data_IF_250242477012
#
_entry.id   IF_250242477012
#
_cell.length_a   1.000
_cell.length_b   1.000
_cell.length_c   1.000
_cell.angle_alpha   90.00
_cell.angle_beta   90.00
_cell.angle_gamma   90.00
#
_symmetry.space_group_name_H-M   'P 1'
#
loop_
_entity.id
_entity.type
_entity.pdbx_description
1 polymer ?
#
# COMPACT_ATOMS: atom_id res chain seq x y z
N UNK A 1 8.15 -11.13 -11.09
CA UNK A 1 6.95 -12.37 -11.31
C UNK A 1 7.03 -12.02 -12.54
N UNK A 2 7.55 -13.67 -13.37
CA UNK A 2 7.44 -13.95 -14.90
C UNK A 2 6.34 -14.67 -15.29
N UNK A 3 5.40 -13.53 -16.22
CA UNK A 3 4.32 -14.18 -16.71
C UNK A 3 4.48 -14.78 -18.16
N UNK A 4 4.01 -15.66 -18.10
CA UNK A 4 3.81 -16.39 -19.57
C UNK A 4 2.75 -15.62 -20.73
N UNK A 5 3.91 -15.13 -21.89
CA UNK A 5 2.94 -14.44 -22.99
C UNK A 5 1.96 -14.92 -23.29
N UNK A 6 0.56 -14.53 -22.79
CA UNK A 6 -0.85 -14.69 -23.35
C UNK A 6 -1.16 -13.34 -24.21
N UNK A 7 -2.14 -14.04 -25.45
CA UNK A 7 -2.46 -12.96 -26.50
C UNK A 7 -2.93 -11.81 -25.90
N UNK A 8 -3.66 -11.63 -24.27
CA UNK A 8 -3.95 -10.42 -24.37
C UNK A 8 -3.09 -9.30 -23.00
N UNK A 9 -1.94 -9.44 -23.19
CA UNK A 9 -0.55 -8.94 -22.46
C UNK A 9 -0.34 -7.68 -23.15
N UNK A 10 -0.89 -6.69 -22.70
CA UNK A 10 -0.17 -5.57 -23.66
C UNK A 10 1.23 -4.85 -22.64
N UNK A 11 2.45 -4.90 -23.39
CA UNK A 11 3.73 -4.66 -23.09
C UNK A 11 3.29 -3.39 -22.40
N UNK A 12 4.33 -3.17 -21.66
CA UNK A 12 4.31 -1.60 -21.01
C UNK A 12 5.53 -1.44 -20.66
N UNK A 13 5.69 0.06 -21.02
CA UNK A 13 7.33 0.99 -20.63
C UNK A 13 7.61 0.13 -19.30
N UNK A 14 8.96 -0.42 -19.52
CA UNK A 14 9.60 -0.76 -18.35
C UNK A 14 9.50 -2.05 -18.02
N UNK A 15 8.63 -2.71 -18.74
CA UNK A 15 8.49 -4.22 -19.03
C UNK A 15 9.68 -5.09 -19.54
N UNK A 16 10.33 -5.81 -18.80
CA UNK A 16 11.87 -6.89 -19.16
C UNK A 16 11.12 -7.96 -19.94
N UNK A 17 11.37 -8.32 -21.43
CA UNK A 17 11.17 -9.54 -22.02
C UNK A 17 12.32 -10.45 -21.57
N UNK A 18 12.34 -11.69 -21.47
CA UNK A 18 13.18 -12.56 -21.78
C UNK A 18 12.94 -13.42 -23.05
N UNK A 19 14.21 -12.97 -23.93
CA UNK A 19 14.17 -14.09 -25.46
C UNK A 19 15.12 -14.82 -25.83
N UNK A 20 14.63 -15.79 -26.00
CA UNK A 20 15.53 -16.81 -26.22
C UNK A 20 15.63 -17.44 -27.55
N UNK A 21 16.58 -17.32 -28.57
CA UNK A 21 16.30 -17.86 -30.48
C UNK A 21 17.99 -17.63 -30.32
N UNK A 22 18.07 -17.83 -31.59
CA UNK A 22 19.38 -17.74 -32.61
C UNK A 22 20.00 -16.35 -32.23
N UNK A 23 20.98 -15.84 -32.22
CA UNK A 23 21.64 -14.16 -31.60
C UNK A 23 21.26 -13.40 -33.10
N UNK A 24 21.21 -14.03 -34.13
CA UNK A 24 20.53 -12.60 -35.45
C UNK A 24 18.99 -12.48 -35.19
N UNK A 25 18.20 -13.19 -34.58
CA UNK A 25 16.77 -13.42 -34.38
C UNK A 25 16.83 -11.91 -33.22
N UNK A 26 17.48 -12.45 -32.16
CA UNK A 26 17.21 -11.68 -31.02
C UNK A 26 17.95 -9.77 -31.47
N UNK A 27 18.88 -10.02 -31.97
CA UNK A 27 19.50 -8.76 -32.39
C UNK A 27 18.42 -8.06 -33.56
N UNK A 28 17.97 -8.72 -34.25
CA UNK A 28 16.74 -8.18 -35.18
C UNK A 28 15.48 -7.68 -34.00
N UNK A 29 15.00 -8.66 -33.47
CA UNK A 29 13.87 -8.37 -32.12
C UNK A 29 14.31 -7.18 -31.16
N UNK A 30 15.87 -7.01 -30.83
CA UNK A 30 16.05 -5.95 -30.01
C UNK A 30 16.30 -4.53 -30.82
N UNK A 31 16.42 -4.37 -32.38
CA UNK A 31 16.41 -3.42 -32.89
C UNK A 31 15.05 -2.99 -32.97
N UNK A 32 13.76 -3.19 -33.06
CA UNK A 32 12.71 -3.21 -33.17
C UNK A 32 12.35 -2.88 -31.90
N UNK A 33 12.53 -3.38 -30.54
CA UNK A 33 11.56 -3.27 -29.78
C UNK A 33 12.46 -2.28 -28.70
N UNK A 34 13.98 -1.66 -29.00
CA UNK A 34 14.79 -1.22 -28.38
C UNK A 34 15.30 -2.41 -27.24
N UNK A 35 16.69 -1.47 -26.53
CA UNK A 35 17.55 -2.53 -25.36
C UNK A 35 17.79 -1.31 -24.42
N UNK A 36 16.93 -0.61 -23.84
CA UNK A 36 17.36 0.35 -22.76
C UNK A 36 17.60 0.07 -21.39
N UNK A 37 18.16 -1.11 -20.95
CA UNK A 37 17.83 -1.63 -19.93
C UNK A 37 19.38 -0.76 -18.70
N UNK A 38 20.13 0.08 -18.90
CA UNK A 38 20.59 1.10 -18.84
C UNK A 38 19.43 2.04 -17.83
N UNK A 39 19.01 2.25 -18.90
CA UNK A 39 17.55 3.64 -18.36
C UNK A 39 16.87 3.22 -17.34
N UNK A 40 15.91 1.59 -16.98
CA UNK A 40 15.66 1.58 -16.08
C UNK A 40 16.39 0.87 -14.97
N UNK A 41 17.92 1.41 -15.08
CA UNK A 41 18.67 1.03 -13.50
C UNK A 41 18.41 2.26 -13.00
N UNK A 42 18.36 3.47 -13.31
CA UNK A 42 17.97 5.02 -12.83
C UNK A 42 16.47 5.11 -12.63
N UNK A 43 16.17 4.64 -10.95
CA UNK A 43 15.02 5.38 -10.40
C UNK A 43 14.65 6.86 -10.90
N UNK A 44 13.18 6.50 -11.89
CA UNK A 44 13.02 8.38 -11.89
C UNK A 44 12.27 8.93 -10.35
N UNK A 45 13.18 9.48 -9.79
CA UNK A 45 12.70 9.92 -8.37
C UNK A 45 11.60 11.23 -8.52
N UNK A 46 11.60 12.07 -9.89
CA UNK A 46 11.07 13.19 -10.52
C UNK A 46 9.74 12.48 -10.56
N UNK A 47 9.47 11.56 -11.07
CA UNK A 47 7.89 11.01 -10.73
C UNK A 47 7.34 10.61 -9.76
N UNK A 48 8.29 10.09 -8.83
CA UNK A 48 7.89 9.61 -7.36
C UNK A 48 7.10 10.60 -6.89
N UNK A 49 8.20 11.80 -6.97
CA UNK A 49 7.98 12.86 -5.49
C UNK A 49 6.33 14.09 -5.73
N UNK A 50 6.73 13.77 -7.68
CA UNK A 50 5.23 14.70 -7.84
C UNK A 50 4.56 13.98 -7.67
N UNK A 51 4.24 12.28 -7.70
CA UNK A 51 3.36 11.39 -7.38
C UNK A 51 2.87 11.51 -6.11
N UNK A 52 3.86 12.08 -4.98
CA UNK A 52 3.65 12.30 -3.84
C UNK A 52 3.13 13.90 -3.25
N UNK A 53 3.61 14.65 -3.68
CA UNK A 53 3.02 15.94 -4.13
C UNK A 53 1.57 16.47 -4.79
N UNK A 54 1.42 15.66 -5.71
CA UNK A 54 -0.11 15.61 -5.87
C UNK A 54 -1.35 14.45 -5.29
N UNK A 55 -0.35 14.00 -4.64
CA UNK A 55 -0.97 12.76 -3.22
C UNK A 55 -1.68 14.11 -2.33
N UNK A 56 -0.30 14.46 -1.61
CA UNK A 56 -0.89 15.55 -0.68
C UNK A 56 -1.75 16.27 -0.65
N UNK A 57 -1.62 16.53 -2.27
CA UNK A 57 -2.68 18.06 -2.62
C UNK A 57 -3.85 17.48 -2.58
N UNK A 58 -4.63 16.30 -3.15
CA UNK A 58 -5.35 15.33 -3.36
C UNK A 58 -6.27 15.03 -1.94
N UNK A 59 -5.26 14.44 -1.28
CA UNK A 59 -5.59 14.62 0.37
C UNK A 59 -5.64 15.62 1.33
N UNK A 60 -5.64 16.52 1.15
CA UNK A 60 -5.86 17.86 1.56
C UNK A 60 -6.84 19.05 1.10
N UNK A 61 -7.81 18.29 -0.33
CA UNK A 61 -8.95 18.92 -1.15
C UNK A 61 -10.19 19.41 -0.38
N UNK A 62 -10.77 19.28 0.42
CA UNK A 62 -11.97 19.52 0.99
C UNK A 62 -12.99 18.92 0.15
N UNK A 63 -13.75 18.01 0.41
CA UNK A 63 -14.83 17.57 -0.93
C UNK A 63 -16.00 17.44 0.19
N UNK A 64 -17.17 18.49 -0.76
CA UNK A 64 -18.19 18.85 0.05
C UNK A 64 -19.37 18.24 -0.54
N UNK A 65 -19.65 17.07 0.71
CA UNK A 65 -20.78 16.32 0.08
C UNK A 65 -22.33 16.75 0.39
N UNK A 66 -23.23 16.93 -0.06
CA UNK A 66 -24.58 17.39 -0.12
C UNK A 66 -24.70 16.61 1.43
N UNK A 67 -25.18 17.03 2.13
CA UNK A 67 -26.11 16.52 3.63
C UNK A 67 -25.05 16.42 4.45
N UNK A 68 -24.33 16.61 4.40
CA UNK A 68 -22.69 16.49 5.17
C UNK A 68 -22.13 17.61 6.00
N UNK A 69 -22.18 18.14 6.98
CA UNK A 69 -22.30 19.52 7.94
C UNK A 69 -20.76 19.69 7.51
N UNK A 70 -19.83 18.54 7.10
CA UNK A 70 -18.06 18.75 7.79
C UNK A 70 -17.53 18.62 5.78
N UNK A 71 -16.86 19.10 5.30
CA UNK A 71 -16.06 18.48 4.20
C UNK A 71 -15.23 17.05 4.52
N UNK A 72 -15.45 16.26 3.55
CA UNK A 72 -14.85 14.90 3.84
C UNK A 72 -13.47 14.96 3.06
N UNK A 73 -12.46 14.90 3.81
CA UNK A 73 -10.81 14.97 3.52
C UNK A 73 -10.71 13.51 2.97
N UNK A 74 -9.66 13.80 2.23
CA UNK A 74 -9.26 12.00 2.23
C UNK A 74 -7.86 11.88 2.89
N UNK A 75 -7.54 12.80 3.55
CA UNK A 75 -6.25 12.85 4.25
C UNK A 75 -5.02 12.46 3.83
N UNK A 76 -3.87 13.17 4.39
CA UNK A 76 -2.61 13.09 4.16
C UNK A 76 -1.78 11.11 3.74
N UNK A 77 -2.97 10.17 4.10
CA UNK A 77 -2.43 8.63 3.77
C UNK A 77 -3.24 8.52 2.53
N UNK A 78 -4.74 8.91 2.60
CA UNK A 78 -5.87 8.14 1.35
C UNK A 78 -5.26 9.10 0.07
N UNK A 79 -4.95 10.41 -0.03
CA UNK A 79 -4.63 11.14 -1.24
C UNK A 79 -3.58 10.41 -1.81
N UNK A 80 -1.96 10.30 -1.37
CA UNK A 80 -1.02 9.58 -2.10
C UNK A 80 -1.56 7.86 -2.97
N UNK A 81 -2.32 7.58 -1.73
CA UNK A 81 -2.33 6.19 -2.27
C UNK A 81 -2.98 6.14 -3.67
N UNK A 82 -4.73 6.98 -3.17
CA UNK A 82 -5.44 6.95 -4.79
C UNK A 82 -4.71 7.85 -6.19
N UNK A 83 -3.80 9.04 -5.87
CA UNK A 83 -3.36 9.03 -6.57
C UNK A 83 -2.25 8.34 -7.32
N UNK A 84 -1.54 7.29 -6.13
CA UNK A 84 -0.52 6.49 -6.71
C UNK A 84 -1.25 5.26 -7.80
N UNK A 85 -2.19 4.80 -7.27
CA UNK A 85 -3.13 3.68 -7.73
C UNK A 85 -3.75 4.37 -9.22
N UNK A 86 -4.25 5.36 -9.24
CA UNK A 86 -4.60 6.15 -10.47
C UNK A 86 -3.15 6.46 -11.81
N UNK A 87 -2.35 6.87 -11.09
CA UNK A 87 -1.05 7.34 -11.92
C UNK A 87 0.08 5.86 -12.57
N UNK A 88 -0.17 4.65 -11.45
CA UNK A 88 0.41 3.45 -12.14
C UNK A 88 -1.09 2.77 -13.11
N UNK A 89 -1.88 2.84 -13.37
CA UNK A 89 -2.91 2.40 -13.79
C UNK A 89 -3.13 2.85 -15.40
N UNK A 90 -3.01 4.44 -15.58
CA UNK A 90 -3.39 5.10 -16.46
C UNK A 90 -1.76 5.86 -16.47
N UNK A 91 -1.21 6.25 -15.90
CA UNK A 91 0.42 6.39 -16.02
C UNK A 91 0.71 6.47 -17.35
N UNK A 92 0.60 4.95 -17.87
CA UNK A 92 1.74 4.53 -18.91
C UNK A 92 0.95 5.09 -20.00
N UNK A 93 -0.26 5.44 -20.13
CA UNK A 93 -1.35 5.60 -21.24
C UNK A 93 -1.05 7.55 -21.36
N UNK A 94 -1.08 8.03 -20.65
CA UNK A 94 -0.26 9.26 -20.84
C UNK A 94 1.19 9.83 -21.14
N UNK A 95 2.06 8.47 -21.42
CA UNK A 95 3.43 8.43 -21.89
C UNK A 95 3.90 8.71 -20.39
N UNK A 96 3.92 9.51 -19.37
CA UNK A 96 4.40 9.43 -18.02
C UNK A 96 5.15 7.87 -17.56
N UNK A 97 6.66 8.46 -17.37
CA UNK A 97 7.47 7.39 -16.82
C UNK A 97 7.22 6.75 -15.76
N UNK A 98 6.40 6.18 -15.16
CA UNK A 98 6.08 5.90 -13.90
C UNK A 98 6.68 4.69 -13.05
N UNK A 99 7.39 4.12 -13.61
CA UNK A 99 8.27 3.03 -13.53
C UNK A 99 9.40 3.10 -12.57
N UNK A 100 9.57 2.78 -11.23
CA UNK A 100 11.28 2.60 -11.10
C UNK A 100 11.38 1.63 -10.66
N UNK A 101 13.10 1.14 -10.23
CA UNK A 101 14.03 -0.16 -10.08
C UNK A 101 13.58 -0.58 -8.67
N UNK A 102 12.64 -2.11 -8.62
CA UNK A 102 12.66 -3.03 -7.58
C UNK A 102 13.28 -2.24 -6.17
N UNK A 103 14.41 -2.45 -6.66
CA UNK A 103 15.53 -1.73 -5.42
C UNK A 103 15.12 -0.69 -4.64
N UNK A 104 15.37 0.70 -5.58
CA UNK A 104 14.66 1.25 -5.28
C UNK A 104 13.31 1.70 -4.62
N UNK A 105 12.53 1.58 -5.26
CA UNK A 105 10.90 1.11 -4.46
C UNK A 105 10.78 0.60 -3.15
N UNK A 106 12.02 -0.40 -2.77
CA UNK A 106 12.23 -1.04 -1.87
C UNK A 106 12.49 -0.17 -0.75
N UNK A 107 13.68 0.48 -1.23
CA UNK A 107 14.61 1.23 0.23
C UNK A 107 13.48 2.38 0.04
N UNK A 108 12.74 2.77 -0.45
CA UNK A 108 12.09 4.06 -0.23
C UNK A 108 10.67 3.59 0.67
N UNK A 109 10.59 2.41 0.39
CA UNK A 109 9.42 1.73 1.42
C UNK A 109 10.45 1.78 2.39
N UNK A 110 10.71 1.11 2.74
CA UNK A 110 11.70 1.37 4.26
C UNK A 110 11.97 2.10 4.77
N UNK A 111 12.46 3.03 3.94
CA UNK A 111 12.81 4.45 4.46
C UNK A 111 11.39 5.08 4.73
N UNK A 112 10.26 5.12 4.28
CA UNK A 112 8.83 5.82 4.42
C UNK A 112 8.26 4.92 5.57
N UNK A 113 8.80 3.46 6.02
CA UNK A 113 7.92 3.18 7.04
C UNK A 113 9.12 3.66 8.17
N UNK A 114 10.24 3.81 8.44
CA UNK A 114 10.76 3.85 9.32
C UNK A 114 10.65 5.43 9.95
N UNK A 115 10.78 6.41 8.94
CA UNK A 115 9.82 7.76 9.68
C UNK A 115 8.91 7.89 9.55
N UNK A 116 8.02 7.25 9.20
CA UNK A 116 6.37 6.71 9.50
C UNK A 116 6.68 6.70 11.08
N UNK A 117 6.44 5.71 11.38
CA UNK A 117 7.07 4.95 12.75
C UNK A 117 7.94 5.72 13.90
N UNK A 118 8.98 6.62 13.37
CA UNK A 118 9.43 7.66 14.00
C UNK A 118 8.70 8.80 14.60
N UNK A 119 8.26 9.21 13.83
CA UNK A 119 7.24 10.26 13.14
C UNK A 119 5.68 9.68 14.40
N UNK A 120 5.29 8.71 14.07
CA UNK A 120 4.17 8.27 15.59
C UNK A 120 4.78 7.87 16.62
N UNK A 121 5.78 7.51 16.72
CA UNK A 121 6.30 7.01 18.07
C UNK A 121 6.49 8.44 19.16
N UNK A 122 7.41 9.39 18.30
CA UNK A 122 7.70 10.76 18.87
C UNK A 122 6.32 11.74 19.44
N UNK A 123 5.40 11.28 18.33
CA UNK A 123 4.09 12.67 18.62
C UNK A 123 3.53 11.07 19.77
N UNK A 124 3.51 9.87 19.73
CA UNK A 124 2.42 9.57 21.18
C UNK A 124 3.36 9.67 22.47
N UNK A 125 4.61 9.45 21.90
CA UNK A 125 5.92 9.66 23.73
C UNK A 125 4.83 10.77 24.63
N UNK A 126 4.49 11.88 23.56
CA UNK A 126 4.00 13.22 24.90
C UNK A 126 3.25 12.61 25.61
N UNK A 127 1.82 12.13 25.29
CA UNK A 127 0.72 11.46 26.31
C UNK A 127 0.78 10.13 27.11
N UNK A 128 1.87 9.26 26.39
CA UNK A 128 2.18 8.23 27.16
C UNK A 128 2.59 8.17 28.21
N UNK A 129 3.08 9.02 29.10
CA UNK A 129 3.55 8.77 30.42
C UNK A 129 2.39 9.20 30.86
N UNK A 130 1.48 10.17 30.71
CA UNK A 130 0.42 11.02 31.33
C UNK A 130 -0.61 9.95 31.32
N UNK A 131 -1.12 9.10 30.15
CA UNK A 131 -2.30 8.45 30.33
C UNK A 131 -2.00 7.12 31.31
N UNK A 132 -0.60 6.52 31.62
CA UNK A 132 -0.36 6.01 32.40
C UNK A 132 -0.39 6.09 34.07
N UNK A 133 0.24 7.67 34.33
CA UNK A 133 0.03 8.21 35.40
C UNK A 133 -1.26 8.50 35.86
N UNK A 134 -2.16 8.73 34.90
CA UNK A 134 -3.84 8.70 35.35
C UNK A 134 -4.22 7.70 35.62
N UNK A 135 -3.87 6.35 35.23
CA UNK A 135 -4.39 4.90 35.36
C UNK A 135 -5.17 4.39 34.48
N UNK A 136 -5.78 5.59 32.96
CA UNK A 136 -6.25 4.95 32.33
C UNK A 136 -5.71 4.35 31.14
N UNK A 137 -4.31 4.18 30.90
CA UNK A 137 -3.06 3.38 29.79
C UNK A 137 -3.60 2.15 30.33
N UNK A 138 -3.82 1.44 30.79
CA UNK A 138 -4.12 0.00 31.25
C UNK A 138 -5.57 -0.25 30.24
N UNK A 139 -6.12 0.29 30.54
CA UNK A 139 -7.64 -0.05 30.15
C UNK A 139 -7.72 0.61 28.59
N UNK A 140 -7.13 1.73 27.99
CA UNK A 140 -7.07 1.79 26.57
C UNK A 140 -5.85 0.70 26.11
N UNK A 141 -4.96 -0.21 26.86
CA UNK A 141 -3.79 -1.32 25.95
C UNK A 141 -5.13 -1.95 26.24
N UNK A 142 -5.57 -2.38 27.20
CA UNK A 142 -6.77 -3.75 27.00
C UNK A 142 -7.79 -3.19 25.68
N UNK A 143 -8.43 -2.03 25.65
CA UNK A 143 -9.21 -2.26 24.97
C UNK A 143 -8.49 -2.48 23.24
N UNK A 144 -7.64 -1.46 23.03
CA UNK A 144 -6.48 -1.25 21.88
C UNK A 144 -6.08 -3.17 21.37
N UNK A 145 -5.97 -4.10 22.28
CA UNK A 145 -5.72 -5.02 22.46
C UNK A 145 -6.68 -6.04 22.05
N UNK A 146 -8.09 -5.73 22.57
CA UNK A 146 -9.30 -6.23 22.46
C UNK A 146 -10.05 -5.58 20.59
N UNK A 147 -10.00 -4.92 20.49
CA UNK A 147 -9.90 -4.07 19.20
C UNK A 147 -9.10 -4.80 18.02
N UNK A 148 -7.83 -4.97 18.26
CA UNK A 148 -7.14 -5.25 17.32
C UNK A 148 -7.06 -6.85 17.04
N UNK A 149 -7.23 -7.80 18.57
CA UNK A 149 -6.67 -8.47 18.16
C UNK A 149 -8.55 -9.63 17.81
N UNK A 150 -9.48 -9.45 18.13
CA UNK A 150 -10.49 -9.90 17.88
C UNK A 150 -10.92 -10.09 16.09
N UNK A 151 -11.44 -8.93 15.60
CA UNK A 151 -11.18 -9.21 14.37
C UNK A 151 -9.85 -9.73 13.19
N UNK A 152 -9.04 -10.12 13.50
CA UNK A 152 -8.19 -10.28 13.46
C UNK A 152 -8.09 -12.24 12.97
N UNK A 153 -8.82 -12.65 14.55
CA UNK A 153 -8.78 -14.20 15.22
C UNK A 153 -9.86 -14.55 14.20
N UNK A 154 -11.11 -13.67 14.37
CA UNK A 154 -12.58 -13.94 13.57
C UNK A 154 -12.00 -14.08 12.04
N UNK A 155 -11.61 -12.77 11.68
CA UNK A 155 -11.14 -12.77 9.99
C UNK A 155 -10.43 -14.08 9.74
N UNK A 156 -9.32 -14.29 9.96
CA UNK A 156 -8.10 -15.59 9.92
C UNK A 156 -9.18 -16.58 10.39
N UNK A 157 -9.75 -17.08 11.05
CA UNK A 157 -10.67 -18.12 11.60
C UNK A 157 -11.82 -18.40 10.29
N UNK A 158 -12.50 -17.50 9.87
CA UNK A 158 -13.37 -17.68 8.98
C UNK A 158 -12.64 -17.63 7.22
N UNK A 159 -11.80 -17.08 6.75
CA UNK A 159 -10.80 -17.16 6.16
C UNK A 159 -9.96 -18.66 5.56
N UNK A 160 -9.79 -19.16 6.93
CA UNK A 160 -9.27 -20.58 6.75
C UNK A 160 -10.51 -21.67 6.40
N UNK A 161 -11.55 -21.61 7.59
CA UNK A 161 -12.55 -22.60 7.91
C UNK A 161 -13.51 -22.56 6.80
N UNK A 162 -13.85 -21.18 5.97
CA UNK A 162 -14.81 -21.44 4.93
C UNK A 162 -14.47 -20.85 3.75
N UNK A 163 -13.26 -20.67 3.50
CA UNK A 163 -12.65 -20.23 1.93
C UNK A 163 -11.38 -21.29 2.13
N UNK A 164 -11.13 -21.95 2.98
CA UNK A 164 -9.89 -22.88 2.94
C UNK A 164 -8.94 -22.11 2.13
N UNK A 165 -8.10 -21.21 2.44
CA UNK A 165 -7.14 -20.29 2.24
C UNK A 165 -5.88 -20.78 2.65
N UNK A 166 -5.12 -21.03 2.47
CA UNK A 166 -3.89 -21.28 2.52
C UNK A 166 -3.01 -20.40 3.82
N UNK A 167 -2.30 -20.51 4.37
CA UNK A 167 -1.12 -19.54 5.91
C UNK A 167 -1.13 -18.58 5.03
N UNK A 168 -0.04 -18.51 4.49
CA UNK A 168 0.32 -17.63 4.12
C UNK A 168 -0.85 -16.31 3.61
N UNK A 169 -1.39 -16.55 2.95
CA UNK A 169 -2.64 -15.99 2.34
C UNK A 169 -3.23 -14.89 3.18
N UNK A 170 -3.38 -16.04 4.44
CA UNK A 170 -4.32 -14.97 5.21
C UNK A 170 -3.39 -14.06 6.02
N UNK A 171 -2.12 -14.55 6.17
CA UNK A 171 -1.31 -13.65 7.36
C UNK A 171 -0.95 -12.09 5.88
N UNK A 172 -0.34 -12.27 4.97
CA UNK A 172 -0.78 -11.60 3.89
C UNK A 172 -1.78 -10.59 4.04
N UNK A 173 -2.87 -10.99 4.26
CA UNK A 173 -4.20 -10.22 4.18
C UNK A 173 -4.41 -9.96 5.31
N UNK A 174 -4.05 -10.49 6.58
CA UNK A 174 -4.30 -9.95 7.89
C UNK A 174 -3.50 -8.67 7.94
N UNK A 175 -2.25 -8.72 7.81
CA UNK A 175 -1.05 -7.56 7.78
C UNK A 175 -1.47 -6.33 6.29
N UNK A 176 -2.53 -6.90 5.56
CA UNK A 176 -3.23 -6.05 5.04
C UNK A 176 -4.29 -5.05 5.29
N UNK A 177 -4.86 -5.64 6.03
CA UNK A 177 -6.21 -5.43 6.58
C UNK A 177 -5.84 -4.58 7.71
N UNK A 178 -4.74 -5.14 8.21
CA UNK A 178 -3.73 -3.89 9.61
C UNK A 178 -3.30 -2.71 8.85
N UNK A 179 -3.09 -2.78 7.69
CA UNK A 179 -2.04 -1.89 7.05
C UNK A 179 -0.39 -1.92 7.85
N UNK A 180 0.06 -2.73 7.95
CA UNK A 180 1.29 -3.19 8.68
C UNK A 180 1.90 -3.71 7.83
N UNK A 181 3.68 -3.61 7.07
CA UNK A 181 4.07 -3.14 6.03
C UNK A 181 5.40 -4.24 6.80
N UNK A 182 5.69 -3.96 8.09
CA UNK A 182 6.17 -4.80 9.21
C UNK A 182 6.06 -6.30 8.99
N UNK A 183 4.52 -6.42 9.15
CA UNK A 183 4.02 -8.05 9.06
C UNK A 183 3.99 -8.55 7.87
N UNK A 184 4.27 -7.92 6.85
CA UNK A 184 4.68 -8.40 5.98
C UNK A 184 5.94 -8.80 5.73
N UNK A 185 6.70 -7.97 5.80
CA UNK A 185 8.27 -8.53 6.02
C UNK A 185 8.52 -9.37 6.87
N UNK A 186 7.85 -9.80 7.76
CA UNK A 186 8.00 -11.21 8.27
C UNK A 186 7.31 -12.38 7.64
N UNK A 187 6.42 -12.03 7.24
CA UNK A 187 5.31 -13.33 6.53
C UNK A 187 6.13 -13.48 5.58
N UNK A 188 7.35 -12.60 4.53
CA UNK A 188 7.87 -12.73 3.43
C UNK A 188 9.27 -13.81 4.36
N UNK A 189 9.41 -13.81 4.95
CA UNK A 189 10.49 -14.63 5.70
C UNK A 189 10.27 -15.68 5.86
N UNK A 190 8.85 -16.50 6.00
CA UNK A 190 8.66 -17.69 5.83
C UNK A 190 8.42 -18.49 4.68
N UNK A 191 8.40 -18.22 3.62
CA UNK A 191 8.43 -18.41 2.55
C UNK A 191 9.02 -17.39 1.39
N UNK A 192 9.54 -18.39 0.43
CA UNK A 192 10.01 -17.88 -0.73
C UNK A 192 8.99 -17.30 -1.97
N UNK A 193 7.71 -17.84 -1.65
CA UNK A 193 6.22 -18.06 -2.76
C UNK A 193 5.29 -16.09 -2.38
N UNK A 194 5.62 -15.72 -3.01
CA UNK A 194 4.15 -14.58 -3.09
C UNK A 194 3.41 -14.47 -2.67
N UNK A 195 2.56 -15.10 -2.33
CA UNK A 195 1.21 -15.24 -2.01
C UNK A 195 0.71 -14.81 -0.66
N UNK A 196 1.83 -14.60 -0.01
CA UNK A 196 1.66 -12.85 1.09
C UNK A 196 1.21 -11.54 0.58
N UNK A 197 2.55 -11.35 -0.41
CA UNK A 197 2.66 -10.57 -0.72
C UNK A 197 1.31 -10.02 -1.62
N UNK A 198 1.08 -10.87 -2.39
CA UNK A 198 -0.40 -10.92 -3.22
C UNK A 198 -1.74 -10.53 -2.51
N UNK A 199 -1.62 -11.35 -1.40
CA UNK A 199 -2.69 -11.21 -0.73
C UNK A 199 -2.89 -9.46 -0.01
N UNK A 200 -1.96 -9.11 0.62
CA UNK A 200 -1.38 -7.79 0.97
C UNK A 200 -2.20 -6.99 0.20
N UNK A 201 -1.02 -6.97 -0.98
CA UNK A 201 -1.63 -5.57 -2.12
C UNK A 201 -3.03 -5.52 -2.44
N UNK A 202 -3.47 -6.72 -2.61
CA UNK A 202 -5.01 -6.95 -2.74
C UNK A 202 -5.76 -6.53 -1.66
N UNK A 203 -6.10 -6.37 -0.27
CA UNK A 203 -6.67 -6.06 0.38
C UNK A 203 -6.05 -4.36 1.03
N UNK A 204 -4.56 -4.09 0.97
CA UNK A 204 -4.52 -2.90 1.41
C UNK A 204 -5.01 -1.80 1.39
N UNK A 205 -5.12 -1.25 -0.03
CA UNK A 205 -5.52 -0.36 -0.54
C UNK A 205 -7.27 0.10 0.18
N UNK A 206 -8.28 -1.62 -0.04
CA UNK A 206 -9.27 -0.97 0.55
C UNK A 206 -9.62 -1.29 1.66
N UNK A 207 -8.61 -1.36 2.64
CA UNK A 207 -8.70 -1.34 4.31
C UNK A 207 -8.38 -0.29 4.58
N UNK A 208 -7.36 0.58 4.10
CA UNK A 208 -6.77 1.84 3.87
C UNK A 208 -7.90 3.13 3.82
N UNK A 209 -9.05 2.50 2.81
CA UNK A 209 -9.47 3.55 2.06
C UNK A 209 -11.05 3.81 3.50
N UNK A 210 -11.40 2.02 3.67
CA UNK A 210 -12.75 2.08 4.59
C UNK A 210 -12.27 2.28 6.17
N UNK A 211 -11.00 2.19 6.37
CA UNK A 211 -10.41 3.23 7.96
C UNK A 211 -10.61 4.77 7.96
N UNK A 212 -10.32 5.45 6.45
CA UNK A 212 -10.10 6.96 6.44
C UNK A 212 -12.00 7.29 6.36
N UNK A 213 -12.67 6.23 5.79
CA UNK A 213 -14.10 6.47 5.52
C UNK A 213 -14.62 6.09 7.05
N UNK A 214 -14.23 5.00 7.81
CA UNK A 214 -15.11 4.86 8.47
C UNK A 214 -14.82 5.90 9.98
N UNK A 215 -13.18 6.37 10.07
CA UNK A 215 -12.92 7.49 10.81
C UNK A 215 -13.85 9.17 10.80
N UNK A 216 -13.85 9.00 9.26
CA UNK A 216 -15.00 10.40 9.44
C UNK A 216 -16.35 9.98 10.25
N UNK A 217 -16.77 9.09 9.58
CA UNK A 217 -18.14 8.48 9.96
C UNK A 217 -18.66 8.70 11.37
N UNK A 218 -17.56 8.04 12.15
CA UNK A 218 -17.62 8.16 13.27
C UNK A 218 -17.54 9.61 14.52
N UNK A 219 -16.57 10.58 13.77
CA UNK A 219 -16.49 12.07 13.80
C UNK A 219 -17.79 12.63 13.42
N UNK A 220 -18.31 11.97 12.28
CA UNK A 220 -19.85 12.79 12.13
C UNK A 220 -20.62 12.17 13.42
N UNK A 221 -20.85 11.43 13.51
CA UNK A 221 -21.83 10.32 14.16
C UNK A 221 -22.00 11.18 15.69
N UNK A 222 -20.46 10.97 16.30
CA UNK A 222 -20.50 11.78 17.32
C UNK A 222 -20.46 13.26 17.62
N UNK A 223 -19.96 13.71 16.45
CA UNK A 223 -19.69 15.13 16.62
C UNK A 223 -21.21 16.12 17.11
N UNK A 224 -22.84 15.32 17.32
CA UNK A 224 -23.87 16.15 17.01
C UNK A 224 -23.86 15.54 18.81
N UNK A 225 -22.98 14.96 19.58
CA UNK A 225 -23.02 14.36 21.23
C UNK A 225 -22.13 15.28 21.67
N UNK A 226 -21.39 15.91 21.33
CA UNK A 226 -19.85 17.01 21.78
C UNK A 226 -20.35 18.53 21.58
#
# INVERSE_FOLDING_TARGET
MELFPYRSIHLQLGDRLRVVGPERAIMRFTAHVGNQSHKLDHPNIISIFVGIALGILAGILPIAIPGIPVPVKLGLAGGPLIVAILLGRYGPNLRLATYTTNSASLMLRELGIAFFLASVGLAAGDGFLQAFASGEGFAYMALGLCITMLPLLVVGYVARRFFSLNYLSIVGMMAGTTTDPPALAYAATLSEKNSSAVAYSTVYPLAMFLRILTGQALLLIFWAEL
#
